data_IF_724975944340
#
_entry.id   IF_724975944340
#
_cell.length_a   1.000
_cell.length_b   1.000
_cell.length_c   1.000
_cell.angle_alpha   90.00
_cell.angle_beta   90.00
_cell.angle_gamma   90.00
#
_symmetry.space_group_name_H-M   'P 1'
#
loop_
_entity.id
_entity.type
_entity.pdbx_description
1 polymer ?
#
# COMPACT_ATOMS: atom_id res chain seq x y z
N UNK A 1 -0.47 -6.72 10.93
CA UNK A 1 -1.52 -6.80 10.19
C UNK A 1 -1.85 -7.65 9.32
N UNK A 2 -2.88 -8.28 9.26
CA UNK A 2 -3.18 -9.43 7.79
C UNK A 2 -3.27 -8.59 6.89
N UNK A 3 -3.33 -8.49 5.66
CA UNK A 3 -3.76 -8.19 4.35
C UNK A 3 -3.77 -9.29 3.27
N UNK A 4 -5.15 -9.17 2.45
CA UNK A 4 -6.11 -9.81 2.01
C UNK A 4 -6.09 -9.30 0.63
N UNK A 5 -5.60 -8.05 -0.09
CA UNK A 5 -5.76 -7.51 -1.77
C UNK A 5 -4.33 -6.84 -1.86
N UNK A 6 -4.01 -6.65 -3.10
CA UNK A 6 -3.22 -5.93 -3.73
C UNK A 6 -3.40 -4.41 -3.12
N UNK A 7 -4.82 -4.09 -3.05
CA UNK A 7 -5.31 -2.62 -3.38
C UNK A 7 -4.93 -2.32 -1.66
N UNK A 8 -5.10 -3.11 -0.67
CA UNK A 8 -5.23 -2.75 0.85
C UNK A 8 -3.54 -3.06 1.16
N UNK A 9 -2.25 -3.49 0.39
CA UNK A 9 -1.54 -3.56 0.63
C UNK A 9 -0.65 -2.25 -0.45
N UNK A 10 -1.15 -2.26 -1.45
CA UNK A 10 -0.56 -0.18 -1.44
C UNK A 10 -1.36 0.87 -0.98
N UNK A 11 -2.60 0.40 -0.28
CA UNK A 11 -2.88 1.43 0.68
C UNK A 11 -1.91 1.22 2.34
N UNK A 12 -1.21 0.07 2.36
CA UNK A 12 -0.06 0.09 3.50
C UNK A 12 0.73 0.75 3.39
N UNK A 13 1.79 0.86 1.92
CA UNK A 13 2.99 0.90 1.45
C UNK A 13 2.57 2.47 1.24
N UNK A 14 1.39 2.96 0.81
CA UNK A 14 1.55 4.68 1.09
C UNK A 14 1.46 5.08 2.22
N UNK A 15 1.09 4.82 3.37
CA UNK A 15 0.24 5.19 4.37
C UNK A 15 1.68 4.69 5.08
N UNK A 16 2.80 3.89 5.29
CA UNK A 16 4.22 3.68 5.69
C UNK A 16 5.07 5.18 5.43
N UNK A 17 5.12 5.17 3.56
CA UNK A 17 5.92 6.23 3.24
C UNK A 17 5.66 7.83 3.77
N UNK A 18 4.18 7.52 3.62
CA UNK A 18 3.77 9.28 4.07
C UNK A 18 4.27 9.50 5.90
N UNK A 19 3.82 8.46 6.68
CA UNK A 19 3.82 8.30 8.10
C UNK A 19 5.39 8.28 8.46
N UNK A 20 6.51 8.02 7.23
CA UNK A 20 7.55 8.45 7.50
C UNK A 20 8.17 10.11 6.85
N UNK A 21 7.03 9.97 6.53
CA UNK A 21 7.75 11.30 5.81
C UNK A 21 8.60 11.60 4.85
N UNK A 22 8.60 10.20 4.11
CA UNK A 22 9.74 9.86 2.77
C UNK A 22 9.11 10.66 1.66
N UNK A 23 9.45 11.26 0.71
CA UNK A 23 8.75 11.99 -0.66
C UNK A 23 8.73 10.59 -1.58
N UNK A 24 7.89 10.47 -2.49
CA UNK A 24 7.51 9.70 -3.49
C UNK A 24 8.98 9.79 -4.34
N UNK A 25 9.48 10.78 -4.72
CA UNK A 25 10.30 10.97 -5.25
C UNK A 25 12.07 9.99 -4.98
N UNK A 26 11.99 10.82 -3.93
CA UNK A 26 13.11 10.11 -2.93
C UNK A 26 12.80 8.34 -2.91
N UNK A 27 11.99 8.08 -2.89
CA UNK A 27 11.55 6.36 -2.36
C UNK A 27 11.78 6.02 -4.26
N UNK A 28 11.51 7.02 -5.17
CA UNK A 28 11.35 6.06 -6.33
C UNK A 28 12.44 6.19 -7.46
N UNK A 29 13.65 7.09 -6.82
CA UNK A 29 14.76 7.30 -7.35
C UNK A 29 15.61 6.37 -6.11
N UNK A 30 15.78 6.34 -4.79
CA UNK A 30 16.12 4.95 -4.30
C UNK A 30 15.57 2.96 -4.61
N UNK A 31 14.31 3.32 -5.08
CA UNK A 31 14.31 1.78 -5.72
C UNK A 31 14.56 1.90 -7.44
N UNK A 32 15.53 2.77 -8.13
CA UNK A 32 15.59 3.28 -9.23
C UNK A 32 14.77 2.62 -10.09
N UNK A 33 13.25 3.28 -9.82
CA UNK A 33 12.01 3.22 -10.42
C UNK A 33 11.70 4.75 -10.55
N UNK A 34 10.34 4.62 -11.30
CA UNK A 34 9.72 5.88 -11.80
C UNK A 34 8.59 6.10 -10.99
N UNK A 35 8.34 6.96 -10.60
CA UNK A 35 7.52 8.20 -9.74
C UNK A 35 5.70 7.41 -10.31
N UNK A 36 5.72 7.15 -11.28
CA UNK A 36 4.82 7.12 -11.94
C UNK A 36 4.01 5.72 -11.17
N UNK A 37 5.17 4.42 -11.50
CA UNK A 37 4.77 3.08 -11.17
C UNK A 37 4.75 3.04 -9.78
N UNK A 38 5.53 3.68 -9.33
CA UNK A 38 5.29 3.71 -7.78
C UNK A 38 4.18 4.14 -7.21
N UNK A 39 3.39 5.29 -7.68
CA UNK A 39 2.34 5.75 -7.31
C UNK A 39 1.33 4.93 -7.39
N UNK A 40 1.33 3.95 -9.01
CA UNK A 40 0.11 3.31 -9.45
C UNK A 40 0.47 2.11 -8.27
N UNK A 41 1.42 1.25 -7.77
CA UNK A 41 1.70 0.31 -6.88
C UNK A 41 1.48 1.22 -5.08
N UNK A 42 1.42 2.25 -5.09
CA UNK A 42 0.71 2.87 -3.89
C UNK A 42 -0.85 3.12 -4.13
N UNK A 43 -0.91 3.05 -5.06
CA UNK A 43 -2.50 3.10 -5.39
C UNK A 43 -3.36 1.63 -5.61
N UNK A 44 -2.55 0.53 -5.69
CA UNK A 44 -3.23 -0.92 -5.51
C UNK A 44 -3.48 -1.27 -7.08
N UNK A 45 -2.54 -0.31 -8.10
CA UNK A 45 -3.25 -0.94 -9.15
C UNK A 45 -2.16 -2.23 -9.33
N UNK A 46 -2.97 -3.61 -9.12
CA UNK A 46 -1.98 -4.53 -9.18
C UNK A 46 -1.84 -4.87 -11.13
N UNK A 47 -0.84 -5.34 -11.48
CA UNK A 47 -0.19 -5.99 -12.33
C UNK A 47 -1.49 -7.49 -12.00
N UNK A 48 -1.52 -8.02 -13.38
CA UNK A 48 -2.16 -9.57 -14.04
C UNK A 48 -1.32 -10.47 -12.42
N UNK A 49 -0.01 -10.39 -13.07
CA UNK A 49 0.69 -11.38 -12.08
C UNK A 49 0.47 -11.51 -10.18
N UNK A 50 0.26 -10.08 -9.88
CA UNK A 50 0.04 -9.94 -8.34
C UNK A 50 -1.32 -10.45 -7.91
N UNK A 51 -2.46 -10.14 -9.06
CA UNK A 51 -3.36 -10.35 -8.85
C UNK A 51 -3.44 -12.33 -8.68
N UNK A 52 -2.72 -12.77 -9.74
CA UNK A 52 -2.85 -14.07 -9.71
C UNK A 52 -2.24 -14.38 -8.68
N UNK A 53 -1.11 -13.87 -8.22
CA UNK A 53 -0.65 -14.37 -6.56
C UNK A 53 -1.68 -13.97 -5.12
N UNK A 54 -2.13 -13.39 -5.41
CA UNK A 54 -3.18 -12.85 -4.13
C UNK A 54 -4.61 -13.97 -4.49
N UNK A 55 -4.36 -14.31 -5.38
CA UNK A 55 -5.78 -15.40 -5.69
C UNK A 55 -5.20 -17.08 -5.75
N UNK A 56 -3.97 -17.29 -6.33
CA UNK A 56 -3.35 -18.19 -5.36
C UNK A 56 -3.14 -18.53 -4.14
N UNK A 57 -2.90 -17.17 -3.26
CA UNK A 57 -2.38 -17.62 -1.82
C UNK A 57 -3.84 -18.05 -0.99
N UNK A 58 -5.13 -17.55 -1.56
CA UNK A 58 -6.57 -17.36 -1.09
C UNK A 58 -6.76 -18.99 -1.63
N UNK A 59 -6.52 -19.47 -2.54
CA UNK A 59 -6.75 -21.30 -3.05
C UNK A 59 -6.09 -21.95 -1.71
N UNK A 60 -4.08 -21.32 -1.76
CA UNK A 60 -3.62 -22.44 -1.15
C UNK A 60 -3.95 -21.94 0.58
N UNK A 61 -4.57 -21.11 0.91
CA UNK A 61 -4.11 -20.82 2.72
C UNK A 61 -3.37 -20.46 3.10
N UNK A 62 -3.21 -19.44 2.32
CA UNK A 62 -1.67 -18.69 2.77
C UNK A 62 -2.39 -17.41 3.30
N UNK A 63 -1.64 -16.49 4.08
CA UNK A 63 -1.87 -15.50 4.80
C UNK A 63 -0.92 -14.40 4.48
N UNK A 64 -1.04 -13.02 4.63
CA UNK A 64 0.12 -11.87 4.23
C UNK A 64 0.05 -11.39 5.48
N UNK A 65 1.24 -11.36 5.92
CA UNK A 65 1.34 -10.76 7.49
C UNK A 65 2.22 -9.52 7.37
N UNK A 66 1.69 -8.41 7.32
CA UNK A 66 2.93 -6.90 7.83
C UNK A 66 3.40 -6.75 8.48
N UNK A 67 4.30 -6.12 9.04
CA UNK A 67 4.54 -5.55 10.38
C UNK A 67 5.31 -4.26 9.92
N UNK A 68 5.14 -3.37 10.89
CA UNK A 68 5.51 -2.17 10.32
C UNK A 68 6.27 -1.75 11.21
N UNK A 69 6.99 -0.59 10.65
CA UNK A 69 7.89 0.31 11.53
C UNK A 69 7.54 0.83 13.02
N UNK A 70 8.65 0.49 14.00
CA UNK A 70 8.01 1.23 15.26
C UNK A 70 7.40 2.27 15.52
N UNK A 71 7.72 3.13 14.61
CA UNK A 71 6.97 4.75 14.57
C UNK A 71 5.72 4.69 14.06
N UNK A 72 5.29 3.85 13.61
CA UNK A 72 3.99 3.38 12.93
C UNK A 72 2.79 2.41 13.88
N UNK A 73 1.47 2.42 13.97
CA UNK A 73 1.03 2.28 14.18
C UNK A 73 -0.60 1.67 13.25
N UNK A 74 -0.99 0.38 13.68
CA UNK A 74 -2.34 0.01 12.76
C UNK A 74 -3.29 1.14 12.77
N UNK A 75 -3.59 1.51 13.18
CA UNK A 75 -4.68 2.35 14.12
C UNK A 75 -4.63 4.30 12.87
N UNK A 76 -3.30 4.39 13.55
CA UNK A 76 -2.55 5.89 12.30
C UNK A 76 -3.04 5.26 10.69
N UNK A 77 -2.89 4.08 9.95
CA UNK A 77 -2.80 3.40 9.10
C UNK A 77 -4.06 3.36 8.55
N UNK A 78 -5.15 2.90 9.50
CA UNK A 78 -6.19 2.97 9.02
C UNK A 78 -7.11 4.42 9.01
N UNK A 79 -6.76 5.03 9.81
CA UNK A 79 -7.16 7.18 9.63
C UNK A 79 -6.95 7.69 8.39
N UNK A 80 -5.70 6.97 7.71
CA UNK A 80 -5.05 7.89 6.64
C UNK A 80 -5.95 6.85 5.23
N UNK A 81 -6.58 6.15 5.66
CA UNK A 81 -7.46 5.15 4.40
C UNK A 81 -8.68 5.75 4.14
N UNK A 82 -9.24 6.39 5.53
CA UNK A 82 -10.45 6.97 5.31
C UNK A 82 -10.35 8.41 4.55
N UNK A 83 -8.99 9.10 5.16
CA UNK A 83 -8.90 10.79 4.76
C UNK A 83 -8.99 10.86 3.05
N UNK A 84 -8.59 9.89 2.75
CA UNK A 84 -8.22 9.28 1.09
C UNK A 84 -9.87 9.94 0.25
N UNK A 85 -10.86 9.13 0.91
CA UNK A 85 -11.75 8.55 0.65
C UNK A 85 -12.73 10.24 0.72
N UNK A 86 -12.82 10.58 2.19
CA UNK A 86 -13.32 11.86 1.89
C UNK A 86 -12.82 13.30 0.88
N UNK A 87 -11.73 13.41 0.80
CA UNK A 87 -11.18 14.48 -0.24
C UNK A 87 -11.61 14.07 -1.62
N UNK A 88 -11.96 12.74 -1.99
CA UNK A 88 -12.80 12.28 -3.40
C UNK A 88 -14.32 12.35 -3.60
N UNK A 89 -14.36 12.87 -2.70
CA UNK A 89 -16.35 12.85 -2.10
C UNK A 89 -16.48 14.46 -2.56
N UNK A 90 -15.31 15.02 -2.69
CA UNK A 90 -15.81 16.19 -2.97
C UNK A 90 -16.12 17.30 -4.26
N UNK A 91 -17.30 17.47 -4.54
CA UNK A 91 -17.23 17.96 -6.22
C UNK A 91 -16.25 18.89 -6.96
#
# INVERSE_FOLDING_TARGET
>A
MKVTSPQELGNVLRAVRVGLNVPLADLAETLNTSQTLLRRQEQGEATVAVEKLFSAMRELGIELHLSLPPALNERAIAASAQDGKRRRARP
#
